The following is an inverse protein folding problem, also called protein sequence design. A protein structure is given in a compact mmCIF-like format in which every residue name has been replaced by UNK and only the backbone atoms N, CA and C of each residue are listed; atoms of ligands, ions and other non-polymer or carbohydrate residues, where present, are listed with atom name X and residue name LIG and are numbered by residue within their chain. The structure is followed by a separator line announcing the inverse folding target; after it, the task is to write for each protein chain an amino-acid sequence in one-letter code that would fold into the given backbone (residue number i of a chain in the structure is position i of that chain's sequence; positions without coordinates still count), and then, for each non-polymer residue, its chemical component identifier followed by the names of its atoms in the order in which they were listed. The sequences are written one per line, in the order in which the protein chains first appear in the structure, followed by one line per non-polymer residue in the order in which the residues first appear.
data_IF_245115824971
#
_entry.id   IF_245115824971
#
_cell.length_a   1.000
_cell.length_b   1.000
_cell.length_c   1.000
_cell.angle_alpha   90.00
_cell.angle_beta   90.00
_cell.angle_gamma   90.00
#
_symmetry.space_group_name_H-M   'P 1'
#
loop_
_entity.id
_entity.type
_entity.pdbx_description
1 polymer ?
#
# COMPACT_ATOMS: atom_id res chain seq x y z
N UNK A 1 -2.38 -28.00 16.13
CA UNK A 1 -2.89 -26.51 16.83
C UNK A 1 -2.30 -25.21 16.78
N UNK A 2 -3.18 -24.14 16.31
CA UNK A 2 -2.59 -22.82 15.88
C UNK A 2 -2.75 -22.06 17.32
N UNK A 3 -1.37 -21.69 17.85
CA UNK A 3 -1.57 -20.81 18.59
C UNK A 3 -1.32 -19.34 18.07
N UNK A 4 -1.05 -18.39 19.23
CA UNK A 4 -0.90 -17.23 18.46
C UNK A 4 0.30 -16.12 19.70
N UNK A 5 1.37 -15.79 19.24
CA UNK A 5 2.13 -14.75 19.72
C UNK A 5 2.01 -13.30 20.05
N UNK A 6 1.08 -12.72 19.24
CA UNK A 6 0.84 -11.40 18.72
C UNK A 6 -0.89 -11.30 18.59
N UNK A 7 -0.93 -9.89 18.84
CA UNK A 7 -2.41 -9.41 18.56
C UNK A 7 -2.51 -7.95 17.84
N UNK A 8 -3.41 -8.00 16.67
CA UNK A 8 -3.34 -6.45 16.23
C UNK A 8 -4.86 -6.39 16.17
N UNK A 9 -5.59 -6.90 17.03
CA UNK A 9 -7.05 -6.96 17.58
C UNK A 9 -7.69 -5.79 18.33
N UNK A 10 -6.74 -4.99 18.57
CA UNK A 10 -7.07 -3.82 19.27
C UNK A 10 -5.81 -2.45 19.13
N UNK A 11 -6.12 -1.50 19.20
CA UNK A 11 -4.76 -0.27 18.98
C UNK A 11 -3.83 -0.99 20.17
N UNK A 12 -3.89 -0.36 20.87
CA UNK A 12 -3.11 -1.05 22.22
C UNK A 12 -2.18 -2.23 21.54
N UNK A 13 -2.79 -3.46 21.55
CA UNK A 13 -2.23 -5.03 20.57
C UNK A 13 -1.45 -4.69 19.76
N UNK A 14 -1.78 -3.92 18.70
CA UNK A 14 -0.99 -3.48 17.82
C UNK A 14 0.61 -2.99 17.96
N UNK A 15 0.71 -1.24 18.65
CA UNK A 15 1.28 -1.22 19.07
C UNK A 15 2.00 -1.80 20.00
N UNK A 16 1.36 -2.63 21.19
CA UNK A 16 2.55 -3.65 21.39
C UNK A 16 3.60 -4.44 20.57
N UNK A 17 2.39 -5.14 19.80
CA UNK A 17 3.41 -5.25 18.56
C UNK A 17 4.42 -4.87 17.73
N UNK A 18 3.96 -3.43 17.57
CA UNK A 18 5.27 -2.70 16.94
C UNK A 18 6.35 -2.69 17.77
N UNK A 19 6.34 -2.18 19.60
CA UNK A 19 6.90 -2.40 20.02
C UNK A 19 7.97 -3.43 20.75
N UNK A 20 7.92 -4.29 19.90
CA UNK A 20 8.75 -5.73 20.10
C UNK A 20 9.14 -6.41 18.82
N UNK A 21 8.74 -5.85 17.91
CA UNK A 21 9.95 -5.90 16.76
C UNK A 21 11.35 -5.98 17.14
N UNK A 22 11.98 -6.69 16.37
CA UNK A 22 13.52 -6.40 16.85
C UNK A 22 14.23 -5.34 15.79
N UNK A 23 15.01 -4.20 16.36
CA UNK A 23 15.16 -3.11 15.43
C UNK A 23 15.99 -3.58 14.46
N UNK A 24 16.94 -4.61 14.43
CA UNK A 24 17.90 -5.22 13.32
C UNK A 24 17.49 -6.79 13.19
N UNK A 25 17.19 -7.54 12.09
CA UNK A 25 17.30 -8.75 11.77
C UNK A 25 19.17 -8.83 11.39
N UNK A 26 19.49 -9.91 12.19
CA UNK A 26 20.84 -10.22 11.67
C UNK A 26 21.21 -11.72 11.46
N UNK A 27 20.67 -12.60 11.63
CA UNK A 27 20.39 -13.88 11.17
C UNK A 27 19.70 -14.98 10.53
N UNK A 28 19.84 -15.14 9.74
CA UNK A 28 18.82 -15.89 8.77
C UNK A 28 18.34 -17.13 9.82
N UNK A 29 18.61 -17.77 10.58
CA UNK A 29 17.96 -18.45 11.63
C UNK A 29 16.69 -17.60 12.78
N UNK A 30 16.66 -16.53 11.99
CA UNK A 30 15.79 -15.94 12.88
C UNK A 30 14.28 -16.43 12.28
N UNK A 31 13.09 -16.33 13.14
CA UNK A 31 11.97 -16.79 12.42
C UNK A 31 11.25 -15.58 11.72
N UNK A 32 11.98 -13.80 12.51
CA UNK A 32 11.55 -12.98 10.95
C UNK A 32 12.27 -12.94 9.71
N UNK A 33 13.80 -13.81 9.33
CA UNK A 33 13.65 -14.23 8.47
C UNK A 33 12.92 -14.99 7.58
N UNK A 34 12.03 -16.17 8.14
CA UNK A 34 11.55 -16.34 7.28
C UNK A 34 10.24 -15.93 6.99
N UNK A 35 10.04 -15.22 8.12
CA UNK A 35 8.60 -14.97 7.47
C UNK A 35 8.87 -13.90 6.97
N UNK A 36 10.19 -12.39 6.72
CA UNK A 36 10.33 -12.05 5.22
C UNK A 36 10.55 -12.56 3.86
N UNK A 37 10.98 -14.15 3.97
CA UNK A 37 11.31 -14.81 2.78
C UNK A 37 10.07 -14.93 2.32
N UNK A 38 8.96 -15.30 3.57
CA UNK A 38 7.88 -15.29 2.73
C UNK A 38 6.85 -14.38 2.31
N UNK A 39 6.80 -13.20 2.23
CA UNK A 39 6.70 -11.92 2.12
C UNK A 39 7.17 -11.56 0.50
N UNK A 40 8.31 -11.76 0.81
CA UNK A 40 9.78 -10.96 -0.67
C UNK A 40 9.70 -12.08 -1.27
N UNK A 41 9.81 -13.52 -1.37
CA UNK A 41 9.69 -14.37 -2.04
C UNK A 41 11.66 -14.60 -2.30
N UNK A 42 12.67 -13.47 -1.79
CA UNK A 42 13.62 -13.80 -1.45
C UNK A 42 14.22 -13.80 -0.41
N UNK A 43 15.31 -14.47 -0.27
CA UNK A 43 16.83 -14.07 0.83
C UNK A 43 16.54 -12.22 1.20
N UNK A 44 15.90 -11.91 2.42
CA UNK A 44 16.34 -10.25 2.65
C UNK A 44 17.73 -10.09 3.10
N UNK A 45 18.34 -9.18 2.36
CA UNK A 45 19.62 -9.00 2.51
C UNK A 45 19.42 -8.55 4.32
N UNK A 46 20.97 -9.00 4.83
CA UNK A 46 21.44 -8.60 6.35
C UNK A 46 22.48 -7.85 5.95
N UNK A 47 22.41 -7.08 7.20
CA UNK A 47 21.24 -6.70 8.48
C UNK A 47 20.01 -6.20 7.71
N UNK A 48 19.07 -6.74 7.80
CA UNK A 48 17.93 -6.27 7.55
C UNK A 48 16.98 -5.35 8.49
N UNK A 49 16.84 -3.96 8.26
CA UNK A 49 16.02 -2.90 9.56
C UNK A 49 14.70 -2.95 9.65
N UNK A 50 13.95 -4.10 10.74
CA UNK A 50 12.61 -4.86 10.88
C UNK A 50 11.67 -3.36 10.57
N UNK A 51 12.28 -2.84 11.42
CA UNK A 51 11.72 -1.08 12.16
C UNK A 51 10.93 -0.20 10.81
N UNK A 52 11.65 -0.84 9.19
CA UNK A 52 11.63 0.17 8.36
C UNK A 52 9.90 -0.60 7.51
N UNK A 53 9.77 -1.70 8.16
CA UNK A 53 8.41 -2.04 7.42
C UNK A 53 7.45 -1.40 8.07
N UNK A 54 6.32 -0.85 7.37
CA UNK A 54 5.50 -0.39 7.19
C UNK A 54 4.11 -0.83 7.38
N UNK A 55 4.08 -2.26 6.43
CA UNK A 55 2.89 -2.90 6.16
C UNK A 55 3.26 -4.52 6.60
N UNK A 56 2.25 -5.08 7.32
CA UNK A 56 3.04 -6.80 7.63
C UNK A 56 1.10 -7.39 7.17
N UNK A 57 2.17 -8.43 6.87
CA UNK A 57 1.00 -9.93 6.36
C UNK A 57 0.92 -10.40 7.35
N UNK A 58 -0.46 -10.12 8.02
CA UNK A 58 -1.19 -10.81 9.37
C UNK A 58 -1.61 -12.44 9.11
N UNK A 59 -2.12 -12.68 8.22
CA UNK A 59 -2.10 -14.12 7.67
C UNK A 59 -0.93 -15.17 7.32
N UNK A 60 0.36 -14.81 6.70
CA UNK A 60 1.51 -15.23 6.43
C UNK A 60 2.06 -15.55 7.54
N UNK A 61 2.30 -16.58 8.20
CA UNK A 61 3.70 -17.06 8.80
C UNK A 61 3.80 -16.72 10.32
N UNK A 62 3.21 -15.58 10.29
CA UNK A 62 2.88 -14.90 11.80
C UNK A 62 2.19 -15.36 12.67
N UNK A 63 2.39 -16.20 13.93
CA UNK A 63 1.71 -16.28 14.85
C UNK A 63 0.77 -15.55 15.20
N UNK A 64 -0.48 -14.76 14.62
CA UNK A 64 -1.14 -13.72 14.87
C UNK A 64 -2.68 -14.16 15.36
N UNK A 65 -3.20 -13.60 16.66
CA UNK A 65 -4.05 -13.89 16.97
C UNK A 65 -5.41 -13.56 16.34
N UNK A 66 -6.65 -14.46 16.02
CA UNK A 66 -7.65 -14.52 15.34
C UNK A 66 -8.66 -13.54 16.19
N UNK A 67 -8.99 -12.19 15.31
CA UNK A 67 -9.54 -11.42 15.62
C UNK A 67 -10.78 -11.75 15.06
N UNK A 68 -11.74 -11.21 15.84
CA UNK A 68 -13.45 -11.48 15.57
C UNK A 68 -14.50 -10.11 16.36
N UNK A 69 -15.43 -9.99 15.30
CA UNK A 69 -16.48 -9.05 15.51
C UNK A 69 -17.33 -9.83 16.22
N UNK A 70 -18.41 -9.46 17.32
CA UNK A 70 -20.03 -9.92 17.60
C UNK A 70 -21.49 -9.67 16.22
N UNK A 71 -20.46 -8.06 15.72
CA UNK A 71 -21.34 -7.36 14.28
C UNK A 71 -20.55 -6.57 13.79
N UNK A 72 -20.70 -5.91 12.31
CA UNK A 72 -20.24 -4.74 12.02
C UNK A 72 -19.79 -3.84 12.18
N UNK A 73 -20.55 -3.38 13.68
CA UNK A 73 -20.83 -1.92 14.30
C UNK A 73 -19.47 -2.53 15.49
N UNK A 74 -19.19 -3.63 15.82
CA UNK A 74 -18.70 -3.86 17.05
C UNK A 74 -17.04 -3.64 17.12
N UNK A 75 -16.16 -2.99 17.86
CA UNK A 75 -15.06 -3.35 18.12
C UNK A 75 -14.61 -4.67 17.85
N UNK A 76 -13.11 -4.97 16.94
CA UNK A 76 -12.62 -6.19 16.93
C UNK A 76 -12.15 -6.52 18.30
N UNK A 77 -12.04 -8.02 18.55
CA UNK A 77 -11.69 -8.71 20.08
C UNK A 77 -10.75 -9.85 19.36
N UNK A 78 -10.31 -9.98 20.26
CA UNK A 78 -9.35 -11.42 20.37
C UNK A 78 -10.70 -12.89 20.40
N UNK A 79 -10.09 -13.54 19.38
CA UNK A 79 -10.85 -14.66 20.00
C UNK A 79 -10.22 -15.35 20.69
N UNK A 80 -11.19 -15.70 22.01
CA UNK A 80 -10.88 -16.96 23.01
C UNK A 80 -10.38 -18.09 22.66
N UNK A 81 -11.19 -18.69 21.59
CA UNK A 81 -10.48 -19.93 21.42
C UNK A 81 -9.77 -20.34 20.67
N UNK A 82 -8.73 -19.03 20.39
CA UNK A 82 -7.10 -19.15 19.95
C UNK A 82 -6.34 -19.35 21.24
N UNK A 83 -5.75 -20.20 21.67
CA UNK A 83 -4.87 -19.88 22.54
C UNK A 83 -3.19 -19.12 22.46
N UNK A 84 -3.13 -18.14 23.09
CA UNK A 84 -1.50 -18.17 23.39
C UNK A 84 -0.19 -19.39 23.29
N UNK A 85 0.87 -19.14 22.71
CA UNK A 85 1.37 -20.18 22.48
C UNK A 85 2.41 -20.20 23.79
N UNK A 86 3.13 -21.04 24.38
CA UNK A 86 3.99 -20.72 25.12
C UNK A 86 5.13 -20.04 25.26
N UNK A 87 5.75 -19.22 26.25
CA UNK A 87 6.41 -18.01 26.19
C UNK A 87 7.85 -18.42 25.51
N UNK A 88 7.94 -19.98 25.64
CA UNK A 88 9.23 -20.07 24.57
C UNK A 88 9.25 -20.10 23.32
N UNK A 89 8.04 -20.53 22.89
CA UNK A 89 8.02 -20.29 21.31
C UNK A 89 7.62 -19.18 20.52
N UNK A 90 7.06 -18.25 21.65
CA UNK A 90 7.17 -16.67 21.28
C UNK A 90 8.44 -16.22 21.23
N UNK A 91 9.20 -16.73 22.50
CA UNK A 91 10.61 -15.75 22.75
C UNK A 91 11.74 -15.66 21.66
N UNK A 92 11.66 -16.98 20.62
CA UNK A 92 12.31 -16.72 19.44
C UNK A 92 11.97 -15.50 18.54
N UNK A 93 10.31 -14.64 18.37
CA UNK A 93 10.02 -13.36 17.49
C UNK A 93 10.29 -12.42 18.13
N UNK A 94 10.64 -12.58 19.31
CA UNK A 94 10.54 -11.14 20.59
C UNK A 94 11.73 -10.30 20.93
N UNK A 95 11.99 -9.10 20.79
CA UNK A 95 12.65 -8.74 21.23
C UNK A 95 12.40 -8.37 22.52
N UNK A 96 13.44 -7.83 23.32
CA UNK A 96 12.96 -7.15 24.62
C UNK A 96 12.26 -6.14 24.41
N UNK A 97 11.49 -5.90 25.35
CA UNK A 97 10.42 -4.84 24.77
C UNK A 97 11.29 -3.37 25.05
N UNK A 98 11.29 -2.77 23.88
CA UNK A 98 11.84 -1.44 23.52
C UNK A 98 10.92 -0.33 23.95
N UNK A 99 11.03 0.79 23.87
CA UNK A 99 10.08 1.84 23.95
C UNK A 99 9.51 1.91 22.67
N UNK A 100 8.02 2.37 22.90
CA UNK A 100 7.73 2.45 21.49
C UNK A 100 8.42 3.37 20.84
N UNK A 101 7.61 3.51 19.32
CA UNK A 101 9.01 4.15 18.41
C UNK A 101 8.03 5.37 18.92
N UNK A 102 8.40 6.37 18.76
CA UNK A 102 7.58 7.72 19.36
C UNK A 102 6.77 8.35 17.71
N UNK A 103 5.46 7.86 18.27
CA UNK A 103 4.48 8.15 17.41
C UNK A 103 4.21 7.44 16.19
N UNK A 104 3.72 6.03 16.44
CA UNK A 104 2.91 5.40 15.32
C UNK A 104 1.40 5.46 14.70
N UNK A 105 0.54 5.78 13.73
CA UNK A 105 -0.30 5.60 13.64
C UNK A 105 -0.99 4.33 13.24
N UNK A 106 -1.47 3.51 14.21
CA UNK A 106 -2.14 1.98 13.48
C UNK A 106 -2.84 2.19 12.67
N UNK A 107 -3.57 1.76 11.81
CA UNK A 107 -4.70 1.89 10.13
C UNK A 107 -4.37 0.66 10.40
N UNK A 108 -6.17 0.58 10.46
CA UNK A 108 -6.73 -1.29 9.78
C UNK A 108 -7.57 -0.99 8.17
N UNK A 109 -7.48 -1.44 7.71
CA UNK A 109 -8.26 -2.04 6.76
C UNK A 109 -9.60 -2.80 6.85
N UNK A 110 -10.68 -2.38 6.20
CA UNK A 110 -11.81 -3.42 7.11
C UNK A 110 -12.21 -4.76 6.01
N UNK A 111 -11.24 -5.28 5.06
CA UNK A 111 -11.43 -6.04 4.18
C UNK A 111 -10.47 -7.17 4.50
N UNK A 112 -9.20 -6.96 5.17
CA UNK A 112 -8.17 -8.01 5.43
C UNK A 112 -7.25 -7.32 6.04
N UNK A 113 -7.09 -7.89 7.64
CA UNK A 113 -6.19 -7.35 8.37
C UNK A 113 -5.11 -7.13 8.25
N UNK A 114 -4.62 -6.14 8.16
CA UNK A 114 -3.03 -5.67 7.65
C UNK A 114 -3.26 -4.35 8.68
N UNK A 115 -1.68 -5.05 9.01
CA UNK A 115 -1.25 -3.66 9.94
C UNK A 115 -0.33 -2.51 9.30
N UNK A 116 -1.15 -2.05 9.00
CA UNK A 116 0.04 -0.59 8.53
C UNK A 116 0.08 0.54 9.52
N UNK A 117 1.99 0.54 9.68
CA UNK A 117 2.70 1.05 10.41
C UNK A 117 3.07 2.73 9.86
N UNK A 118 2.75 3.83 10.12
CA UNK A 118 3.41 4.70 9.02
C UNK A 118 4.86 5.60 9.99
N UNK A 119 6.06 5.39 9.63
CA UNK A 119 6.87 6.42 10.57
C UNK A 119 6.32 7.92 10.13
N UNK A 120 6.74 9.05 10.93
CA UNK A 120 6.08 10.13 10.35
C UNK A 120 6.98 11.49 9.83
N UNK A 121 7.66 10.45 9.56
CA UNK A 121 9.01 10.80 8.16
C UNK A 121 8.19 11.34 7.16
N UNK A 122 8.35 12.56 6.75
CA UNK A 122 7.76 12.94 5.38
C UNK A 122 8.01 11.80 4.71
N UNK A 123 6.84 11.53 3.28
CA UNK A 123 7.34 10.52 2.78
C UNK A 123 8.08 11.19 1.49
N UNK A 124 9.49 10.53 0.83
CA UNK A 124 10.09 11.02 0.44
C UNK A 124 9.60 10.82 -1.30
N UNK A 125 9.68 11.84 -2.05
CA UNK A 125 9.87 11.06 -3.90
C UNK A 125 10.59 9.97 -4.23
N UNK A 126 10.00 9.35 -4.91
CA UNK A 126 10.65 8.23 -5.26
C UNK A 126 11.80 8.61 -6.54
N UNK A 127 12.64 8.19 -6.72
CA UNK A 127 13.63 8.56 -7.77
C UNK A 127 12.50 8.34 -9.20
N UNK A 128 12.56 9.08 -10.67
CA UNK A 128 12.03 8.08 -11.18
C UNK A 128 12.70 6.83 -12.04
N UNK A 129 11.64 6.12 -12.46
CA UNK A 129 12.25 5.02 -12.78
C UNK A 129 12.60 3.93 -12.34
N UNK A 130 12.16 4.69 -11.02
CA UNK A 130 12.35 3.65 -9.67
C UNK A 130 11.76 2.62 -9.67
N UNK A 131 11.74 1.37 -9.10
CA UNK A 131 11.10 0.65 -8.74
C UNK A 131 10.18 1.05 -6.99
N UNK A 132 9.07 1.15 -6.53
CA UNK A 132 8.48 1.64 -5.21
C UNK A 132 7.23 0.31 -4.62
N UNK A 133 8.00 -0.02 -3.35
CA UNK A 133 7.30 -1.05 -2.89
C UNK A 133 5.80 -0.40 -2.64
N UNK A 134 4.52 -1.18 -3.16
CA UNK A 134 3.80 -0.43 -2.67
C UNK A 134 2.68 -1.58 -2.29
N UNK A 135 1.53 -0.98 -1.94
CA UNK A 135 0.40 -1.88 -1.67
C UNK A 135 -0.85 -1.54 -2.11
N UNK A 136 -2.01 -2.18 -2.85
CA UNK A 136 -3.03 -1.80 -2.94
C UNK A 136 -3.94 -2.46 -2.35
N UNK A 137 -4.96 -1.39 -2.28
CA UNK A 137 -6.27 -1.52 -2.11
C UNK A 137 -7.43 -1.74 -2.41
N UNK A 138 -8.20 -2.53 -2.26
CA UNK A 138 -9.70 -2.90 -2.74
C UNK A 138 -10.54 -1.62 -3.50
N UNK A 139 -10.48 -1.04 -4.13
CA UNK A 139 -11.00 0.32 -4.62
C UNK A 139 -12.32 -0.12 -5.69
N UNK A 140 -13.70 0.71 -5.11
CA UNK A 140 -14.71 0.49 -5.71
C UNK A 140 -15.21 1.75 -6.29
N UNK A 141 -14.47 2.14 -6.64
CA UNK A 141 -13.77 3.65 -7.78
C UNK A 141 -13.97 3.29 -9.20
N UNK A 142 -14.19 4.95 -9.96
CA UNK A 142 -14.15 4.63 -11.44
C UNK A 142 -12.16 4.23 -11.69
N UNK A 143 -11.66 3.85 -10.37
CA UNK A 143 -10.09 3.73 -11.22
C UNK A 143 -9.99 3.14 -12.44
N UNK A 144 -8.98 3.39 -13.38
CA UNK A 144 -8.85 2.41 -14.71
C UNK A 144 -9.83 3.24 -16.00
N UNK A 145 -11.04 4.03 -15.55
CA UNK A 145 -12.19 4.93 -16.43
C UNK A 145 -11.73 6.28 -16.33
N UNK A 146 -11.87 7.14 -17.24
CA UNK A 146 -11.88 8.81 -17.59
C UNK A 146 -11.04 9.47 -17.14
N UNK A 147 -9.75 8.39 -17.42
CA UNK A 147 -7.85 9.19 -17.16
C UNK A 147 -7.93 9.01 -15.52
N UNK A 148 -8.41 8.19 -15.08
CA UNK A 148 -8.15 8.02 -13.46
C UNK A 148 -6.98 7.49 -12.93
N UNK A 149 -6.04 6.82 -13.71
CA UNK A 149 -5.18 6.16 -13.51
C UNK A 149 -5.05 4.84 -12.81
N UNK A 150 -4.59 3.99 -11.86
CA UNK A 150 -4.31 2.78 -11.28
C UNK A 150 -3.58 3.73 -9.90
N UNK A 151 -4.08 3.22 -8.81
CA UNK A 151 -3.80 3.99 -7.37
C UNK A 151 -3.45 2.60 -6.95
N UNK A 152 -2.15 2.99 -6.05
CA UNK A 152 -1.53 2.66 -4.78
C UNK A 152 -0.69 3.26 -3.69
N UNK A 153 -0.73 2.74 -2.88
CA UNK A 153 0.01 3.36 -1.28
C UNK A 153 1.33 2.75 -0.80
N UNK A 154 2.42 3.75 -1.57
CA UNK A 154 4.12 3.11 -1.15
C UNK A 154 3.87 2.91 0.12
N UNK A 155 4.11 1.25 0.74
CA UNK A 155 4.65 0.63 2.09
C UNK A 155 5.75 -0.11 1.94
N UNK A 156 6.37 -0.36 2.42
CA UNK A 156 7.42 -1.13 2.83
C UNK A 156 7.13 -2.42 3.63
N UNK A 157 7.60 -3.45 3.03
CA UNK A 157 6.49 -5.03 3.81
C UNK A 157 5.48 -5.64 3.08
N UNK A 158 4.63 -5.01 1.37
CA UNK A 158 3.96 -5.91 1.11
C UNK A 158 4.73 -6.59 0.17
N UNK A 159 5.63 -6.59 0.03
CA UNK A 159 6.28 -7.12 -1.31
C UNK A 159 5.97 -7.15 -2.69
N UNK A 160 5.15 -6.46 -2.97
CA UNK A 160 4.79 -5.77 -4.33
C UNK A 160 5.68 -4.45 -4.78
N UNK A 161 5.87 -4.59 -5.86
CA UNK A 161 6.86 -3.28 -6.69
C UNK A 161 6.14 -3.14 -7.80
N UNK A 162 5.99 -1.67 -7.97
CA UNK A 162 6.03 -0.83 -9.15
C UNK A 162 7.02 -0.04 -9.68
N UNK A 163 6.99 -0.64 -11.39
CA UNK A 163 7.97 0.37 -11.73
C UNK A 163 7.34 1.67 -12.11
N UNK A 164 7.57 3.14 -11.73
CA UNK A 164 6.92 4.29 -11.97
C UNK A 164 7.13 4.95 -12.91
N UNK A 165 7.68 5.01 -14.48
CA UNK A 165 8.49 5.41 -14.78
C UNK A 165 8.94 6.47 -15.11
N UNK A 166 8.86 7.62 -16.03
CA UNK A 166 8.78 8.96 -15.93
C UNK A 166 7.66 9.64 -14.75
N UNK A 167 8.17 10.02 -13.76
CA UNK A 167 6.88 10.66 -12.46
C UNK A 167 7.19 11.82 -12.29
N UNK A 168 6.26 12.33 -12.01
CA UNK A 168 5.88 13.83 -11.64
C UNK A 168 5.25 13.92 -10.04
N UNK A 169 5.80 14.63 -8.92
CA UNK A 169 5.73 14.71 -7.98
C UNK A 169 5.03 15.78 -7.74
N UNK A 170 3.55 15.45 -6.71
CA UNK A 170 2.46 16.19 -5.72
C UNK A 170 3.25 16.56 -4.80
N UNK A 171 3.67 17.52 -4.45
CA UNK A 171 3.98 17.80 -3.13
C UNK A 171 2.72 18.84 -2.73
N UNK A 172 1.75 18.66 -1.56
CA UNK A 172 0.84 19.96 -1.44
C UNK A 172 1.74 21.09 -0.55
N UNK A 173 1.46 22.11 -1.19
CA UNK A 173 2.23 23.08 -1.24
C UNK A 173 1.87 23.86 0.58
N UNK A 174 3.19 23.38 1.56
CA UNK A 174 2.33 24.36 2.62
C UNK A 174 1.95 25.44 3.09
N UNK A 175 0.95 25.60 3.37
CA UNK A 175 0.63 27.09 3.89
C UNK A 175 0.56 28.06 2.71
N UNK A 176 0.61 27.78 0.98
CA UNK A 176 1.02 28.43 0.08
C UNK A 176 -0.17 28.76 0.08
N UNK A 177 -0.40 30.18 -0.26
CA UNK A 177 -1.70 30.59 -1.43
C UNK A 177 -1.78 30.53 -2.63
N UNK A 178 -3.41 30.20 -3.46
CA UNK A 178 -2.68 30.04 -4.70
C UNK A 178 -2.17 30.67 -5.62
N UNK A 179 -1.20 32.03 -4.78
CA UNK A 179 -0.31 32.52 -5.55
C UNK A 179 0.79 31.93 -5.44
N UNK A 180 1.06 31.77 -4.30
CA UNK A 180 2.47 31.17 -4.47
C UNK A 180 2.84 29.98 -4.77
N UNK A 181 1.37 29.02 -5.26
CA UNK A 181 1.92 27.90 -5.76
C UNK A 181 1.70 28.18 -7.23
N UNK A 182 0.93 29.59 -8.19
CA UNK A 182 1.36 29.72 -9.35
C UNK A 182 2.96 30.43 -9.44
N UNK A 183 3.77 30.56 -8.75
CA UNK A 183 5.33 31.19 -8.89
C UNK A 183 6.12 30.22 -8.85
N UNK A 184 6.08 29.08 -8.13
CA UNK A 184 7.04 27.73 -8.40
C UNK A 184 7.03 26.86 -8.95
N UNK A 185 5.37 26.86 -9.96
CA UNK A 185 5.37 25.96 -10.87
C UNK A 185 6.15 26.13 -11.85
N UNK A 186 6.80 25.11 -12.57
CA UNK A 186 7.06 25.33 -14.36
C UNK A 186 6.02 25.94 -14.94
N UNK A 187 6.40 27.00 -15.75
CA UNK A 187 6.15 28.33 -16.53
C UNK A 187 4.60 27.32 -17.42
N UNK A 188 4.85 26.47 -17.45
CA UNK A 188 3.91 25.06 -18.39
C UNK A 188 2.64 25.74 -17.47
N UNK A 189 1.49 26.14 -18.42
CA UNK A 189 0.35 26.49 -18.23
C UNK A 189 -0.31 25.24 -18.04
N UNK A 190 -0.15 24.43 -18.00
CA UNK A 190 -0.66 22.79 -17.90
C UNK A 190 0.16 22.69 -16.53
N UNK A 191 1.14 22.71 -16.19
CA UNK A 191 1.59 22.20 -14.39
C UNK A 191 0.61 23.31 -13.34
N UNK A 192 0.80 24.56 -14.21
CA UNK A 192 -0.29 25.53 -13.00
C UNK A 192 -2.00 24.56 -13.01
N UNK A 193 -2.56 23.90 -14.15
CA UNK A 193 -3.73 23.57 -13.53
C UNK A 193 -3.40 22.50 -13.42
N UNK A 194 -2.63 21.59 -13.39
CA UNK A 194 -2.04 20.38 -12.65
C UNK A 194 -2.67 20.34 -11.02
N UNK A 195 -1.59 21.56 -10.53
CA UNK A 195 -1.31 21.52 -9.08
C UNK A 195 -2.73 22.12 -8.87
N UNK A 196 -3.20 22.85 -9.59
CA UNK A 196 -4.75 23.68 -9.25
C UNK A 196 -5.93 22.97 -9.38
N UNK A 197 -5.83 22.21 -9.86
CA UNK A 197 -7.30 20.81 -10.07
C UNK A 197 -7.05 19.84 -8.42
N UNK A 198 -6.01 19.58 -8.51
CA UNK A 198 -5.52 18.43 -7.53
C UNK A 198 -5.92 19.26 -6.18
N UNK A 199 -5.39 20.46 -5.83
CA UNK A 199 -5.60 21.50 -5.31
C UNK A 199 -7.71 21.66 -4.86
N UNK A 200 -7.84 22.13 -5.79
CA UNK A 200 -9.17 22.82 -5.64
C UNK A 200 -10.01 21.43 -5.73
N UNK A 201 -9.82 20.33 -5.90
CA UNK A 201 -10.61 19.18 -5.89
C UNK A 201 -10.89 18.78 -4.39
N UNK A 202 -9.81 18.92 -3.65
CA UNK A 202 -9.53 18.61 -1.87
C UNK A 202 -10.30 19.72 -1.60
N UNK A 203 -10.42 21.08 -1.74
CA UNK A 203 -10.77 22.60 -0.97
C UNK A 203 -12.38 22.85 -0.67
N UNK A 204 -13.30 22.44 -1.76
CA UNK A 204 -14.36 22.43 -1.73
C UNK A 204 -15.41 21.85 -1.79
N UNK A 205 -15.34 21.25 -0.70
CA UNK A 205 -16.74 19.81 -0.44
C UNK A 205 -18.05 20.22 -1.32
N UNK A 206 -18.72 19.53 -2.34
CA UNK A 206 -19.23 19.70 -3.44
C UNK A 206 -20.84 19.73 -2.86
N UNK A 207 -21.32 21.11 -3.42
CA UNK A 207 -23.11 21.07 -2.75
C UNK A 207 -23.46 19.94 -2.80
N UNK A 208 -24.43 18.64 -1.80
CA UNK A 208 -24.75 17.87 -1.77
C UNK A 208 -25.98 17.36 -2.93
N UNK A 209 -26.19 18.37 -3.92
CA UNK A 209 -27.62 18.41 -4.87
C UNK A 209 -26.75 18.09 -6.08
N UNK A 210 -25.38 18.60 -6.22
CA UNK A 210 -25.07 18.06 -7.88
C UNK A 210 -24.43 16.52 -7.90
N UNK A 211 -25.27 15.74 -8.65
CA UNK A 211 -24.86 14.01 -8.69
C UNK A 211 -23.82 13.80 -9.63
N UNK A 212 -23.00 15.10 -9.59
CA UNK A 212 -21.28 14.58 -10.63
C UNK A 212 -20.09 14.02 -9.86
N UNK A 213 -19.64 12.61 -9.71
CA UNK A 213 -18.86 12.40 -9.23
C UNK A 213 -17.81 13.17 -9.34
N UNK A 214 -16.89 13.52 -7.85
CA UNK A 214 -15.34 14.44 -8.34
C UNK A 214 -14.63 13.33 -9.24
N UNK A 215 -13.89 13.81 -10.41
CA UNK A 215 -13.22 12.91 -11.10
C UNK A 215 -11.89 13.95 -10.71
N UNK A 216 -10.77 13.32 -10.03
CA UNK A 216 -9.56 14.17 -10.08
C UNK A 216 -8.78 14.40 -11.48
N UNK A 217 -8.54 15.42 -11.53
CA UNK A 217 -8.08 15.51 -13.25
C UNK A 217 -6.22 15.53 -13.91
N UNK A 218 -5.67 15.56 -12.51
CA UNK A 218 -4.15 15.32 -12.26
C UNK A 218 -3.53 14.28 -12.99
N UNK A 219 -4.48 12.75 -12.93
CA UNK A 219 -3.99 11.54 -13.15
C UNK A 219 -4.25 11.91 -14.79
N UNK A 220 -4.97 12.27 -15.53
CA UNK A 220 -5.14 12.75 -17.15
C UNK A 220 -4.03 13.41 -17.56
N UNK A 221 -3.63 14.71 -16.91
CA UNK A 221 -3.06 15.63 -16.86
C UNK A 221 -1.10 15.23 -16.77
N UNK A 222 -1.06 14.40 -16.05
CA UNK A 222 -0.20 13.76 -15.94
C UNK A 222 0.33 12.85 -17.38
N UNK A 223 -0.52 12.11 -17.76
CA UNK A 223 -0.60 11.33 -18.76
C UNK A 223 -0.23 12.01 -20.18
N UNK A 224 -1.19 13.34 -19.71
CA UNK A 224 -1.15 14.02 -21.40
C UNK A 224 0.25 15.01 -21.12
N UNK A 225 1.45 15.08 -20.12
CA UNK A 225 2.30 15.53 -19.75
C UNK A 225 3.10 14.36 -20.22
N UNK A 226 3.15 13.17 -20.43
CA UNK A 226 4.16 12.40 -20.78
C UNK A 226 4.55 11.79 -19.69
N UNK A 227 4.34 11.64 -18.32
CA UNK A 227 4.34 11.28 -17.44
C UNK A 227 3.52 9.83 -17.37
N UNK A 228 4.68 8.31 -16.76
CA UNK A 228 3.93 7.33 -16.36
C UNK A 228 3.09 7.11 -14.84
N UNK A 229 3.58 8.09 -13.75
CA UNK A 229 3.11 7.76 -12.77
C UNK A 229 3.08 9.60 -12.04
N UNK A 230 2.04 9.62 -11.09
CA UNK A 230 2.19 11.07 -9.83
C UNK A 230 2.56 10.03 -8.27
N UNK A 231 3.02 10.87 -7.94
CA UNK A 231 2.94 10.49 -6.35
C UNK A 231 2.86 11.80 -5.75
N UNK A 232 1.96 11.78 -5.22
CA UNK A 232 1.37 12.55 -4.06
C UNK A 232 1.62 12.53 -2.55
N UNK A 233 2.56 13.55 -2.51
CA UNK A 233 3.43 13.38 -0.77
C UNK A 233 2.60 14.31 -0.19
N UNK A 234 1.28 13.60 0.55
CA UNK A 234 0.63 14.03 1.11
C UNK A 234 1.17 14.95 2.65
N UNK A 235 1.25 15.91 2.72
CA UNK A 235 1.58 16.93 3.83
C UNK A 235 0.84 17.90 4.32
N UNK A 236 0.59 17.57 5.62
CA UNK A 236 -0.51 17.62 6.29
C UNK A 236 -2.09 18.25 6.38
N UNK A 237 -2.87 17.27 6.04
CA UNK A 237 -4.01 16.79 6.59
C UNK A 237 -4.18 16.74 7.96
N UNK A 238 -4.66 17.32 8.73
CA UNK A 238 -5.32 16.56 10.07
C UNK A 238 -5.86 15.45 10.65
N UNK A 239 -6.39 15.13 9.12
CA UNK A 239 -7.11 13.57 9.18
C UNK A 239 -6.20 12.58 9.43
N UNK A 240 -6.59 11.76 10.14
CA UNK A 240 -6.52 10.19 10.30
C UNK A 240 -5.65 8.91 9.20
N UNK A 241 -5.52 9.92 7.72
CA UNK A 241 -5.67 9.15 6.64
C UNK A 241 -4.50 10.14 5.77
N UNK A 242 -3.84 10.79 5.99
CA UNK A 242 -2.80 11.61 5.24
C UNK A 242 -1.84 10.40 4.56
N UNK A 243 -1.83 9.70 3.76
CA UNK A 243 -1.20 8.40 3.44
C UNK A 243 -0.27 9.23 1.98
N UNK A 244 1.03 9.06 1.43
CA UNK A 244 1.50 9.03 -0.19
C UNK A 244 0.44 8.12 -0.67
N UNK A 245 0.51 8.79 -1.53
CA UNK A 245 -0.43 7.63 -3.07
C UNK A 245 0.48 7.94 -4.11
N UNK A 246 0.42 6.68 -4.75
CA UNK A 246 1.04 6.60 -6.05
C UNK A 246 0.13 6.57 -7.42
N UNK A 247 -0.17 7.48 -8.26
CA UNK A 247 -0.54 6.57 -9.44
C UNK A 247 -0.42 6.42 -10.42
N UNK A 248 -0.20 5.08 -11.15
CA UNK A 248 -0.09 5.19 -12.09
C UNK A 248 -1.03 5.77 -13.41
N UNK A 249 -0.38 6.59 -14.54
CA UNK A 249 -1.25 7.36 -15.40
C UNK A 249 -1.44 6.67 -17.13
N UNK A 250 -0.12 5.19 -17.06
CA UNK A 250 -0.16 4.90 -18.32
C UNK A 250 -1.60 4.35 -19.47
N UNK A 251 -1.58 4.55 -20.12
CA UNK A 251 -3.17 4.09 -21.13
C UNK A 251 -3.45 2.59 -20.70
N UNK A 252 -2.80 1.81 -20.40
CA UNK A 252 -3.51 0.92 -19.43
C UNK A 252 -4.17 0.99 -18.42
N UNK A 253 -3.50 1.80 -17.34
CA UNK A 253 -3.87 2.61 -16.19
C UNK A 253 -5.34 3.72 -16.41
N UNK A 254 -5.33 4.06 -17.49
CA UNK A 254 -6.00 5.59 -16.86
C UNK A 254 -7.21 5.14 -18.51
N UNK A 255 -7.30 4.14 -19.55
CA UNK A 255 -8.29 4.06 -20.64
C UNK A 255 -8.59 2.80 -20.76
N UNK A 256 -9.01 2.06 -19.43
CA UNK A 256 -9.93 0.51 -19.17
C UNK A 256 -11.02 0.99 -19.82
N UNK A 257 -12.30 0.39 -20.76
CA UNK A 257 -13.14 -0.04 -20.80
C UNK A 257 -14.24 0.00 -19.70
N UNK A 258 -13.56 -0.63 -18.32
CA UNK A 258 -14.21 -0.77 -17.31
C UNK A 258 -13.68 -0.70 -16.00
N UNK A 259 -13.87 -0.36 -15.13
CA UNK A 259 -13.33 0.00 -13.77
C UNK A 259 -12.40 -1.23 -13.55
N UNK A 260 -11.28 -0.58 -13.20
CA UNK A 260 -10.43 -1.45 -12.44
C UNK A 260 -10.95 -1.89 -11.25
N UNK A 261 -10.59 -3.41 -10.59
CA UNK A 261 -10.64 -3.78 -9.46
C UNK A 261 -9.82 -3.98 -8.57
N UNK A 262 -9.27 -5.40 -8.96
CA UNK A 262 -8.07 -6.30 -7.95
C UNK A 262 -6.92 -6.12 -8.90
N UNK A 263 -6.52 -6.02 -10.03
CA UNK A 263 -6.03 -6.62 -10.67
C UNK A 263 -5.85 -5.53 -12.11
N UNK A 264 -4.32 -4.49 -11.70
CA UNK A 264 -4.16 -3.25 -12.11
C UNK A 264 -3.44 -4.18 -13.80
N UNK A 265 -3.68 -3.48 -14.76
CA UNK A 265 -2.81 -4.08 -15.96
C UNK A 265 -1.85 -3.20 -16.34
N UNK A 266 -1.35 -3.43 -15.37
CA UNK A 266 0.62 -3.29 -15.00
C UNK A 266 1.27 -3.57 -14.90
N UNK A 267 2.49 -3.84 -15.09
CA UNK A 267 3.54 -4.83 -14.66
C UNK A 267 4.13 -4.22 -13.11
N UNK A 268 3.80 -5.03 -12.35
CA UNK A 268 3.81 -5.80 -11.38
C UNK A 268 5.39 -6.84 -10.75
N UNK A 269 5.95 -6.61 -10.18
CA UNK A 269 6.56 -7.62 -9.55
C UNK A 269 6.61 -7.82 -8.12
N UNK A 270 7.63 -9.02 -8.09
CA UNK A 270 7.54 -9.76 -6.43
C UNK A 270 9.17 -9.32 -5.94
N UNK A 271 9.22 -9.03 -4.41
CA UNK A 271 10.41 -9.48 -3.91
C UNK A 271 11.43 -8.55 -3.81
N UNK A 272 12.23 -8.81 -3.36
CA UNK A 272 13.76 -8.00 -3.44
C UNK A 272 14.16 -7.61 -5.00
N UNK A 273 13.54 -8.88 -5.89
CA UNK A 273 14.13 -9.26 -7.11
C UNK A 273 13.19 -9.29 -7.84
N UNK A 274 12.94 -7.47 -8.11
CA UNK A 274 11.89 -7.27 -9.23
C UNK A 274 11.31 -8.21 -10.92
N UNK A 275 12.29 -9.11 -11.06
CA UNK A 275 12.17 -10.21 -11.64
C UNK A 275 10.89 -11.24 -12.33
N UNK A 276 10.75 -11.92 -10.73
CA UNK A 276 9.87 -12.45 -10.98
C UNK A 276 7.83 -11.90 -11.17
N UNK A 277 7.55 -12.59 -11.92
CA UNK A 277 5.85 -12.05 -12.42
C UNK A 277 4.86 -12.26 -10.86
N UNK A 278 3.74 -11.53 -11.29
CA UNK A 278 2.89 -11.39 -10.31
C UNK A 278 1.51 -12.21 -10.57
N UNK A 279 0.76 -13.01 -9.53
CA UNK A 279 -0.63 -13.34 -9.74
C UNK A 279 -1.27 -12.20 -9.17
N UNK A 280 -2.90 -12.20 -9.91
CA UNK A 280 -3.69 -11.25 -9.53
C UNK A 280 -5.14 -12.06 -10.01
N UNK A 281 -5.82 -12.33 -8.97
CA UNK A 281 -7.26 -12.82 -9.05
C UNK A 281 -8.53 -11.66 -8.91
N UNK A 282 -9.39 -11.38 -9.72
CA UNK A 282 -10.61 -10.37 -9.83
C UNK A 282 -11.60 -11.19 -8.98
N UNK A 283 -11.39 -12.44 -8.74
CA UNK A 283 -12.77 -12.94 -8.06
C UNK A 283 -12.44 -13.40 -6.86
N UNK A 284 -11.02 -14.01 -6.23
CA UNK A 284 -10.21 -13.75 -4.59
C UNK A 284 -10.37 -12.30 -4.04
N UNK A 285 -10.30 -11.34 -4.94
CA UNK A 285 -9.64 -10.28 -4.54
C UNK A 285 -8.44 -9.88 -3.69
N UNK A 286 -7.43 -10.77 -4.64
CA UNK A 286 -6.25 -11.05 -4.22
C UNK A 286 -5.16 -10.40 -5.14
N UNK A 287 -4.46 -9.93 -5.01
CA UNK A 287 -3.32 -9.34 -5.60
C UNK A 287 -2.33 -9.72 -4.50
N UNK A 288 -1.47 -10.68 -4.70
CA UNK A 288 -0.10 -11.35 -4.21
C UNK A 288 0.51 -12.11 -5.58
N UNK A 289 1.52 -11.41 -5.40
CA UNK A 289 2.47 -12.18 -6.27
C UNK A 289 3.42 -13.47 -5.59
N UNK A 290 2.95 -14.09 -5.97
CA UNK A 290 2.90 -15.39 -5.15
C UNK A 290 4.11 -16.31 -5.84
N UNK A 291 4.38 -16.25 -6.86
CA UNK A 291 5.55 -16.78 -8.40
C UNK A 291 4.54 -18.02 -8.18
N UNK A 292 4.08 -19.02 -7.30
CA UNK A 292 3.46 -20.13 -7.62
C UNK A 292 2.88 -20.51 -9.46
N UNK A 293 3.20 -21.31 -9.69
CA UNK A 293 1.99 -21.86 -10.99
C UNK A 293 0.48 -21.84 -10.85
N UNK A 294 -0.44 -20.45 -10.79
CA UNK A 294 -1.49 -20.82 -10.60
C UNK A 294 -1.90 -21.71 -11.92
N UNK A 295 -1.73 -22.81 -12.05
CA UNK A 295 -2.94 -23.45 -12.52
C UNK A 295 -4.00 -23.45 -12.04
N UNK A 296 -4.52 -22.51 -12.12
CA UNK A 296 -6.18 -22.34 -12.18
C UNK A 296 -6.49 -23.03 -12.96
N UNK A 297 -7.36 -24.25 -12.60
CA UNK A 297 -7.69 -25.31 -14.06
C UNK A 297 -8.62 -23.96 -14.62
N UNK A 298 -8.76 -24.31 -16.16
CA UNK A 298 -8.75 -23.33 -17.03
C UNK A 298 -10.16 -24.00 -17.58
N UNK A 299 -11.26 -23.74 -16.65
CA UNK A 299 -12.29 -23.75 -16.95
C UNK A 299 -13.35 -22.81 -17.08
N UNK A 300 -13.40 -22.24 -17.80
CA UNK A 300 -14.47 -20.98 -18.48
C UNK A 300 -14.34 -19.82 -17.64
N UNK A 301 -13.43 -18.83 -17.60
CA UNK A 301 -13.25 -17.46 -17.97
C UNK A 301 -11.94 -16.63 -18.19
N UNK A 302 -12.05 -15.99 -19.16
CA UNK A 302 -11.19 -15.33 -19.81
C UNK A 302 -9.86 -15.09 -18.96
N UNK A 303 -9.00 -15.86 -18.98
CA UNK A 303 -7.60 -15.32 -18.19
C UNK A 303 -6.85 -14.43 -19.44
N UNK A 304 -6.89 -13.64 -19.39
CA UNK A 304 -6.05 -12.53 -19.71
C UNK A 304 -4.78 -12.33 -19.14
N UNK A 305 -3.65 -12.88 -19.79
CA UNK A 305 -2.33 -12.82 -19.39
C UNK A 305 -1.93 -11.47 -19.47
N UNK A 306 -1.52 -10.68 -18.46
CA UNK A 306 -1.07 -9.56 -18.83
C UNK A 306 0.30 -9.57 -19.71
N UNK A 307 0.09 -9.07 -20.85
CA UNK A 307 1.20 -9.72 -22.20
C UNK A 307 2.54 -9.50 -21.56
N UNK A 308 4.08 -10.17 -22.01
CA UNK A 308 4.77 -10.26 -22.30
C UNK A 308 4.92 -9.28 -23.45
N UNK A 309 5.73 -8.27 -22.52
CA UNK A 309 6.02 -6.91 -23.68
C UNK A 309 7.37 -7.02 -23.76
N UNK A 310 7.23 -7.32 -24.91
CA UNK A 310 8.75 -7.21 -26.07
C UNK A 310 9.66 -5.85 -26.04
#
# INVERSE_FOLDING_TARGET
MHCHCFSTCTEEHALAFLSRLPPTLTSASSPWYAYLLSVYRSPPALPFPLRRLTFFHLSAALPMARCVRSNASSPLRLDASHPRCAAAACAAWLAAPAAPPAAVTVHRWPAHVHLIAFPRAPPRAAPRRAWVEVHRARTSFAEGVDSYGCWFYPVVGSGLWVNIGRTTVLEPARGATPAELDADLPSSSLFREFVRTHNASEATPPPAAAGRKRVERFPALAHLLGYDSVQVLQRGFERAFAYPELVITTDNCSHQRKPIRTCPPHRLATGARHELSCTCSEKSHHLNCDGGDSKETEETAGSTSIGQID
#
